data_IF_296435530443
#
_entry.id   IF_296435530443
#
_cell.length_a   1.000
_cell.length_b   1.000
_cell.length_c   1.000
_cell.angle_alpha   90.00
_cell.angle_beta   90.00
_cell.angle_gamma   90.00
#
_symmetry.space_group_name_H-M   'P 1'
#
loop_
_entity.id
_entity.type
_entity.pdbx_description
1 polymer ?
#
# COMPACT_ATOMS: atom_id res chain seq x y z
N UNK A 1 -26.23 4.63 14.17
CA UNK A 1 -25.00 4.60 12.99
C UNK A 1 -25.63 4.51 11.70
N UNK A 2 -26.32 3.39 11.64
CA UNK A 2 -27.33 3.43 10.05
C UNK A 2 -28.17 4.49 9.85
N UNK A 3 -28.81 4.91 10.83
CA UNK A 3 -29.83 6.06 10.27
C UNK A 3 -29.06 7.49 9.37
N UNK A 4 -28.19 7.92 10.32
CA UNK A 4 -26.90 9.23 9.81
C UNK A 4 -26.35 8.69 8.09
N UNK A 5 -26.12 7.31 8.08
CA UNK A 5 -25.53 6.74 7.27
C UNK A 5 -26.11 6.59 5.70
N UNK A 6 -27.87 6.60 6.05
CA UNK A 6 -28.85 6.26 5.33
C UNK A 6 -29.68 8.17 4.57
N UNK A 7 -29.53 9.12 6.23
CA UNK A 7 -29.70 10.42 5.22
C UNK A 7 -29.07 10.85 4.96
N UNK A 8 -27.77 10.50 4.99
CA UNK A 8 -26.43 11.00 3.87
C UNK A 8 -26.54 10.45 2.62
N UNK A 9 -26.91 9.15 2.62
CA UNK A 9 -26.88 8.93 1.25
C UNK A 9 -28.57 9.53 0.30
N UNK A 10 -29.46 9.67 1.11
CA UNK A 10 -30.65 9.94 0.28
C UNK A 10 -30.31 11.75 0.52
N UNK A 11 -29.40 12.87 0.46
CA UNK A 11 -29.61 13.38 0.82
C UNK A 11 -28.48 14.23 -0.09
N UNK A 12 -27.84 13.33 -0.80
CA UNK A 12 -26.16 13.26 -1.78
C UNK A 12 -26.35 12.96 -3.27
N UNK A 13 -26.21 14.30 -4.08
CA UNK A 13 -26.44 13.60 -5.80
C UNK A 13 -25.22 12.37 -5.84
N UNK A 14 -25.83 11.69 -7.04
CA UNK A 14 -25.24 10.54 -7.30
C UNK A 14 -23.86 10.69 -7.72
N UNK A 15 -23.11 11.58 -7.56
CA UNK A 15 -21.74 11.69 -7.59
C UNK A 15 -20.98 11.95 -6.24
N UNK A 16 -22.00 12.45 -5.37
CA UNK A 16 -21.17 12.15 -3.79
C UNK A 16 -21.51 10.98 -3.01
N UNK A 17 -22.84 10.46 -3.71
CA UNK A 17 -22.64 9.01 -2.25
C UNK A 17 -21.90 8.11 -3.42
N UNK A 18 -21.37 8.37 -4.91
CA UNK A 18 -20.35 7.36 -5.03
C UNK A 18 -19.14 7.87 -4.32
N UNK A 19 -18.43 9.18 -4.06
CA UNK A 19 -17.30 9.68 -3.21
C UNK A 19 -17.70 8.92 -2.14
N UNK A 20 -19.02 8.54 -1.24
CA UNK A 20 -19.22 8.33 0.35
C UNK A 20 -18.98 6.43 -0.14
N UNK A 21 -18.78 5.79 -0.92
CA UNK A 21 -19.47 4.46 -1.46
C UNK A 21 -17.52 4.14 -1.49
N UNK A 22 -16.60 5.11 -1.89
CA UNK A 22 -15.11 4.64 -2.32
C UNK A 22 -14.17 4.91 -0.73
N UNK A 23 -15.19 5.73 0.68
CA UNK A 23 -14.82 5.85 2.13
C UNK A 23 -15.17 4.39 2.56
N UNK A 24 -15.73 4.07 2.44
CA UNK A 24 -16.50 2.40 2.94
C UNK A 24 -14.89 2.01 3.35
N UNK A 25 -15.03 1.21 4.05
CA UNK A 25 -14.01 -0.02 4.57
C UNK A 25 -13.82 -1.02 3.52
N UNK A 26 -12.42 -0.93 3.29
CA UNK A 26 -11.59 -1.53 2.19
C UNK A 26 -11.03 -2.42 2.86
N UNK A 27 -11.23 -3.72 2.74
CA UNK A 27 -10.53 -5.05 2.79
C UNK A 27 -9.13 -4.81 2.38
N UNK A 28 -8.42 -5.71 3.00
CA UNK A 28 -6.93 -5.98 2.69
C UNK A 28 -6.39 -6.19 1.75
N UNK A 29 -7.90 -6.71 0.70
CA UNK A 29 -7.21 -7.16 -0.74
C UNK A 29 -7.69 -5.62 -1.61
N UNK A 30 -8.45 -5.04 -1.37
CA UNK A 30 -8.86 -3.90 -1.77
C UNK A 30 -8.15 -2.86 -1.26
N UNK A 31 -7.53 -2.44 -0.45
CA UNK A 31 -6.52 -1.76 0.04
C UNK A 31 -4.88 -1.99 -0.99
N UNK A 32 -4.81 -3.22 -1.02
CA UNK A 32 -3.56 -4.19 -2.07
C UNK A 32 -4.03 -3.77 -3.16
N UNK A 33 -5.09 -3.40 -3.85
CA UNK A 33 -5.74 -3.54 -5.21
C UNK A 33 -5.64 -1.98 -4.82
N UNK A 34 -5.65 -0.94 -4.24
CA UNK A 34 -5.69 0.62 -4.04
C UNK A 34 -4.64 1.10 -4.46
N UNK A 35 -3.41 -0.28 -3.82
CA UNK A 35 -2.36 0.52 -3.81
C UNK A 35 -1.85 0.93 -5.54
N UNK A 36 -2.82 -0.07 -6.83
CA UNK A 36 -2.37 -0.14 -7.87
C UNK A 36 -3.27 0.76 -8.28
N UNK A 37 -4.65 1.50 -7.84
CA UNK A 37 -5.48 2.85 -8.55
C UNK A 37 -5.27 4.18 -7.45
N UNK A 38 -4.34 4.71 -8.08
CA UNK A 38 -3.83 5.94 -7.74
C UNK A 38 -2.61 6.53 -8.63
N UNK A 39 -2.11 7.88 -8.38
CA UNK A 39 -1.26 8.42 -9.02
C UNK A 39 0.51 7.90 -8.66
N UNK A 40 0.19 7.19 -7.64
CA UNK A 40 1.65 6.52 -6.69
C UNK A 40 1.76 5.25 -7.90
N UNK A 41 0.69 4.55 -8.77
CA UNK A 41 0.87 3.60 -9.43
C UNK A 41 1.84 2.50 -9.94
N UNK A 42 2.84 3.94 -10.50
CA UNK A 42 3.86 4.03 -11.49
C UNK A 42 5.16 3.23 -10.51
N UNK A 43 5.27 3.96 -8.98
CA UNK A 43 6.03 3.49 -8.25
C UNK A 43 5.65 2.24 -7.37
N UNK A 44 4.65 1.53 -7.07
CA UNK A 44 4.39 0.33 -6.63
C UNK A 44 4.74 -0.78 -7.55
N UNK A 45 4.81 -0.29 -8.71
CA UNK A 45 5.24 -1.42 -10.31
C UNK A 45 6.59 -1.30 -10.22
N UNK A 46 7.09 -0.11 -10.51
CA UNK A 46 8.79 -0.25 -10.03
C UNK A 46 9.38 -1.17 -8.71
N UNK A 47 8.88 -1.19 -7.56
CA UNK A 47 8.70 -1.72 -6.57
C UNK A 47 8.61 -3.05 -6.49
N UNK A 48 8.19 -3.75 -7.27
CA UNK A 48 7.46 -4.92 -8.09
C UNK A 48 8.41 -5.90 -8.91
N UNK A 49 9.02 -4.72 -9.90
CA UNK A 49 9.74 -5.07 -10.76
C UNK A 49 11.39 -5.09 -9.71
N UNK A 50 11.48 -4.01 -9.08
CA UNK A 50 12.73 -3.96 -8.11
C UNK A 50 13.16 -5.58 -7.51
N UNK A 51 11.80 -6.16 -6.90
CA UNK A 51 11.66 -6.78 -5.64
C UNK A 51 11.74 -8.33 -6.68
N UNK A 52 11.34 -8.51 -7.74
CA UNK A 52 11.42 -9.73 -9.07
C UNK A 52 13.26 -9.59 -9.28
N UNK A 53 13.97 -8.69 -9.52
CA UNK A 53 15.42 -8.70 -10.11
C UNK A 53 16.05 -9.01 -8.56
N UNK A 54 16.14 -8.61 -7.75
CA UNK A 54 16.38 -8.86 -6.27
C UNK A 54 16.38 -10.41 -5.99
N UNK A 55 15.34 -11.00 -6.20
CA UNK A 55 14.80 -11.93 -6.07
C UNK A 55 15.57 -12.75 -7.18
N UNK A 56 15.56 -12.37 -8.03
CA UNK A 56 16.41 -13.56 -9.31
C UNK A 56 18.23 -13.22 -8.66
N UNK A 57 18.46 -12.07 -8.10
CA UNK A 57 19.55 -12.05 -7.45
C UNK A 57 19.84 -12.62 -6.87
N UNK A 58 18.97 -13.05 -5.53
CA UNK A 58 19.29 -13.86 -4.47
C UNK A 58 19.51 -15.08 -4.84
N UNK A 59 18.50 -15.51 -6.03
CA UNK A 59 18.67 -17.15 -6.23
C UNK A 59 20.10 -17.11 -6.81
N UNK A 60 20.97 -16.37 -7.68
CA UNK A 60 22.00 -16.35 -8.07
C UNK A 60 22.79 -16.67 -7.48
N UNK A 61 23.11 -15.64 -6.26
CA UNK A 61 23.87 -15.90 -4.81
C UNK A 61 23.62 -17.19 -4.15
N UNK A 62 22.94 -17.71 -4.30
CA UNK A 62 21.59 -18.93 -3.62
C UNK A 62 23.22 -19.95 -4.18
N UNK A 63 23.09 -20.23 -5.40
CA UNK A 63 23.42 -21.20 -6.62
C UNK A 63 25.10 -21.23 -6.36
N UNK A 64 25.16 -19.70 -6.39
CA UNK A 64 26.89 -19.40 -6.29
C UNK A 64 27.48 -19.87 -4.96
N UNK A 65 26.82 -19.74 -3.81
CA UNK A 65 26.94 -19.94 -2.80
C UNK A 65 27.36 -21.89 -2.18
N UNK A 66 26.69 -22.28 -3.23
CA UNK A 66 26.37 -24.16 -3.16
C UNK A 66 27.45 -24.34 -3.86
N UNK A 67 28.30 -23.48 -5.14
CA UNK A 67 29.02 -24.05 -6.14
C UNK A 67 30.61 -23.77 -5.64
N UNK A 68 30.44 -23.05 -4.73
CA UNK A 68 32.39 -22.26 -4.43
C UNK A 68 32.26 -22.78 -3.28
N UNK A 69 33.33 -23.60 -3.13
CA UNK A 69 34.16 -24.58 -2.16
C UNK A 69 35.57 -23.62 -1.14
N UNK A 70 35.44 -22.48 -1.83
CA UNK A 70 36.76 -21.35 -1.25
C UNK A 70 35.78 -20.02 -0.12
N UNK A 71 36.15 -20.31 0.86
CA UNK A 71 35.54 -19.44 2.14
C UNK A 71 35.49 -18.27 1.77
N UNK A 72 36.39 -17.61 1.41
CA UNK A 72 36.54 -15.76 0.93
C UNK A 72 35.25 -15.67 -0.15
N UNK A 73 34.88 -16.41 -0.59
CA UNK A 73 33.89 -16.30 -1.92
C UNK A 73 32.69 -16.79 -1.80
N UNK A 74 32.53 -17.95 -0.56
CA UNK A 74 30.95 -18.01 0.25
C UNK A 74 30.43 -16.97 1.25
N UNK A 75 32.12 -16.47 2.14
CA UNK A 75 30.79 -15.14 2.54
C UNK A 75 30.47 -14.17 1.64
N UNK A 76 31.29 -13.61 0.56
CA UNK A 76 30.96 -12.53 -0.69
C UNK A 76 29.51 -13.40 -1.22
N UNK A 77 28.76 -14.48 -1.65
CA UNK A 77 28.13 -14.87 -1.53
C UNK A 77 26.81 -14.83 -0.90
N UNK A 78 27.45 -15.51 0.55
CA UNK A 78 26.36 -15.14 1.81
C UNK A 78 26.07 -13.88 2.02
N UNK A 79 26.95 -13.23 2.40
CA UNK A 79 26.64 -11.64 2.43
C UNK A 79 25.45 -11.36 1.38
N UNK A 80 25.73 -11.23 0.15
CA UNK A 80 25.11 -11.06 -1.33
C UNK A 80 23.64 -11.57 -0.84
N UNK A 81 23.35 -12.40 -1.03
CA UNK A 81 22.47 -13.08 -0.36
C UNK A 81 21.63 -12.33 0.54
N UNK A 82 22.22 -12.00 1.57
CA UNK A 82 22.07 -11.48 2.71
C UNK A 82 21.11 -10.54 2.54
N UNK A 83 21.91 -9.18 2.05
CA UNK A 83 21.63 -7.71 1.22
C UNK A 83 20.51 -8.10 0.58
N UNK A 84 20.08 -8.98 -0.34
CA UNK A 84 19.08 -9.23 -0.91
C UNK A 84 17.64 -9.52 -0.20
N UNK A 85 17.99 -10.39 0.99
CA UNK A 85 16.87 -10.61 1.76
C UNK A 85 16.56 -9.31 2.26
N UNK A 86 17.59 -8.52 2.90
CA UNK A 86 16.94 -7.49 3.71
C UNK A 86 16.38 -6.00 2.80
N UNK A 87 16.92 -5.97 1.56
CA UNK A 87 16.29 -4.98 0.55
C UNK A 87 14.96 -5.31 0.28
N UNK A 88 14.64 -6.58 -0.09
CA UNK A 88 13.18 -7.47 -0.29
C UNK A 88 11.84 -6.91 1.12
N UNK A 89 12.93 -7.22 2.12
CA UNK A 89 12.01 -7.13 3.62
C UNK A 89 11.70 -5.51 3.26
N UNK A 90 12.50 -4.51 3.31
CA UNK A 90 12.35 -3.25 3.25
C UNK A 90 11.28 -2.77 2.46
N UNK A 91 11.38 -3.19 1.28
CA UNK A 91 10.48 -2.60 0.06
C UNK A 91 9.24 -3.29 0.74
N UNK A 92 9.14 -4.72 1.06
CA UNK A 92 7.92 -4.58 2.14
C UNK A 92 7.07 -3.95 2.63
N UNK A 93 8.05 -3.73 4.21
CA UNK A 93 7.79 -2.85 4.67
C UNK A 93 6.96 -1.26 4.26
N UNK A 94 7.59 -0.70 3.37
CA UNK A 94 7.66 0.32 2.81
C UNK A 94 5.94 0.46 1.43
N UNK A 95 5.96 -0.90 0.86
CA UNK A 95 4.37 -1.13 0.58
C UNK A 95 3.38 -1.33 1.93
N UNK A 96 3.43 -1.48 2.84
CA UNK A 96 2.43 -1.33 4.02
C UNK A 96 2.66 -0.34 4.26
N UNK A 97 3.35 0.20 5.02
CA UNK A 97 3.43 1.91 5.13
C UNK A 97 2.62 2.42 4.20
N UNK A 98 3.06 2.27 2.78
CA UNK A 98 1.77 3.35 1.31
C UNK A 98 0.05 2.80 2.15
N UNK A 99 0.25 1.55 2.48
CA UNK A 99 -1.17 0.96 2.74
C UNK A 99 -1.40 1.79 4.30
N UNK A 100 -1.23 2.16 4.76
CA UNK A 100 -1.50 2.72 6.26
C UNK A 100 -1.98 4.23 6.05
N UNK A 101 -0.72 4.79 4.96
CA UNK A 101 -0.87 6.41 4.56
C UNK A 101 -2.43 6.28 4.08
N UNK A 102 -2.63 5.65 3.30
CA UNK A 102 -3.78 5.67 2.36
C UNK A 102 -4.74 5.23 2.93
N UNK A 103 -4.95 4.46 3.94
CA UNK A 103 -6.01 4.27 5.07
C UNK A 103 -6.54 5.83 5.51
N UNK A 104 -5.41 6.25 6.76
CA UNK A 104 -5.63 7.49 7.25
C UNK A 104 -5.92 8.32 6.27
N UNK A 105 -5.23 8.68 5.37
CA UNK A 105 -5.81 9.69 3.99
C UNK A 105 -7.39 9.46 4.00
N UNK A 106 -8.21 8.65 3.76
CA UNK A 106 -9.37 8.26 3.15
C UNK A 106 -10.44 8.52 4.84
N UNK A 107 -9.67 8.22 6.36
CA UNK A 107 -10.76 9.04 7.34
C UNK A 107 -10.14 10.31 7.34
N UNK A 108 -9.28 10.59 6.86
CA UNK A 108 -9.57 12.52 7.49
C UNK A 108 -10.14 13.07 6.06
N UNK A 109 -10.43 11.96 5.22
CA UNK A 109 -11.73 13.22 4.29
C UNK A 109 -12.93 13.04 4.51
N UNK A 110 -13.01 11.26 5.48
CA UNK A 110 -14.41 11.03 6.18
C UNK A 110 -14.80 12.55 7.21
N UNK A 111 -13.89 12.81 7.91
CA UNK A 111 -13.96 13.70 8.73
C UNK A 111 -13.82 15.02 8.24
N UNK A 112 -13.10 15.45 7.25
CA UNK A 112 -13.27 16.66 6.42
C UNK A 112 -14.96 16.44 5.47
N UNK A 113 -15.16 15.79 5.75
CA UNK A 113 -16.87 15.97 4.99
C UNK A 113 -17.80 15.59 5.84
N UNK A 114 -17.88 14.66 7.05
CA UNK A 114 -18.52 15.06 7.90
C UNK A 114 -18.52 16.61 8.89
N UNK A 115 -17.23 17.53 9.15
CA UNK A 115 -17.15 18.57 9.33
C UNK A 115 -17.63 20.25 8.58
N UNK A 116 -17.59 19.38 7.00
CA UNK A 116 -18.67 20.21 6.40
C UNK A 116 -19.97 20.15 6.42
N UNK A 117 -20.53 18.94 6.10
CA UNK A 117 -22.42 19.26 6.56
C UNK A 117 -22.45 19.40 7.73
N UNK A 118 -21.98 19.29 8.58
CA UNK A 118 -21.49 19.91 10.44
C UNK A 118 -22.04 21.43 9.80
N UNK A 119 -20.79 22.10 9.86
CA UNK A 119 -21.00 23.62 9.16
C UNK A 119 -22.11 23.90 8.54
N UNK A 120 -22.31 23.26 7.45
CA UNK A 120 -23.51 23.53 6.73
C UNK A 120 -25.10 23.29 7.54
N UNK A 121 -25.08 22.82 8.47
CA UNK A 121 -26.20 22.50 9.15
C UNK A 121 -26.56 23.90 10.09
N UNK A 122 -25.10 24.39 10.44
CA UNK A 122 -25.16 25.40 11.79
C UNK A 122 -25.28 26.81 11.04
N UNK A 123 -25.03 27.13 9.55
CA UNK A 123 -25.18 28.16 9.01
C UNK A 123 -26.76 28.59 8.92
N UNK A 124 -27.61 27.48 8.49
CA UNK A 124 -29.06 27.66 8.21
C UNK A 124 -29.57 27.94 9.86
#
# INVERSE_FOLDING_TARGET
MEDIDQLIKDTLTKEEAKFYDELEEQNVFQMLVGLFRGKNKWIIILMNVVTLIFFGLFVYCTVRFFDTEVTNELIRWGIGGFVCLITVSMLKLFAWMQMDKNALIRELKRLELQVSSLSAKLSE
#
